data_IF_961190154539
#
_entry.id   IF_961190154539
#
_cell.length_a   1.000
_cell.length_b   1.000
_cell.length_c   1.000
_cell.angle_alpha   90.00
_cell.angle_beta   90.00
_cell.angle_gamma   90.00
#
_symmetry.space_group_name_H-M   'P 1'
#
loop_
_entity.id
_entity.type
_entity.pdbx_description
1 polymer ?
#
# COMPACT_ATOMS: atom_id res chain seq x y z
N UNK A 1 -17.75 -20.67 8.64
CA UNK A 1 -16.95 -19.47 9.78
C UNK A 1 -16.29 -18.44 8.46
N UNK A 2 -17.08 -17.32 8.42
CA UNK A 2 -15.88 -16.57 6.78
C UNK A 2 -14.58 -16.06 7.91
N UNK A 3 -13.82 -16.16 6.91
CA UNK A 3 -12.41 -15.66 7.67
C UNK A 3 -12.08 -13.82 8.21
N UNK A 4 -11.48 -13.79 9.27
CA UNK A 4 -10.94 -12.11 9.07
C UNK A 4 -10.43 -12.15 7.59
N UNK A 5 -11.27 -10.63 7.13
CA UNK A 5 -11.28 -9.49 5.63
C UNK A 5 -10.40 -8.56 6.11
N UNK A 6 -9.28 -8.10 5.23
CA UNK A 6 -8.53 -6.84 5.54
C UNK A 6 -8.57 -6.54 3.73
N UNK A 7 -8.94 -5.36 3.65
CA UNK A 7 -9.02 -4.50 2.32
C UNK A 7 -7.79 -3.08 2.85
N UNK A 8 -6.79 -3.30 2.03
CA UNK A 8 -5.66 -2.43 2.69
C UNK A 8 -5.61 -1.56 0.88
N UNK A 9 -5.89 0.02 1.45
CA UNK A 9 -5.37 0.94 0.72
C UNK A 9 -4.28 1.69 0.32
N UNK A 10 -3.92 1.38 -1.02
CA UNK A 10 -2.39 1.99 -0.80
C UNK A 10 -2.02 2.94 -1.71
N UNK A 11 -0.68 3.72 -2.06
CA UNK A 11 -0.34 4.24 -3.57
C UNK A 11 1.27 4.02 -3.60
N UNK A 12 1.90 3.77 -4.18
CA UNK A 12 3.30 2.97 -3.97
C UNK A 12 4.24 4.37 -3.58
N UNK A 13 3.71 5.95 -3.58
CA UNK A 13 4.01 6.90 -2.56
C UNK A 13 4.24 6.94 -1.71
N UNK A 14 4.17 6.20 -0.55
CA UNK A 14 3.42 5.90 0.82
C UNK A 14 4.37 4.80 1.57
N UNK A 15 5.58 5.81 2.27
CA UNK A 15 6.24 4.34 2.96
C UNK A 15 5.81 3.62 3.78
N UNK A 16 4.53 4.38 4.19
CA UNK A 16 4.20 3.50 5.88
C UNK A 16 2.84 2.40 5.26
N UNK A 17 2.66 2.63 3.72
CA UNK A 17 1.65 1.86 3.23
C UNK A 17 2.61 0.35 3.03
N UNK A 18 3.91 0.50 2.39
CA UNK A 18 5.24 -0.21 2.31
C UNK A 18 5.06 -1.07 3.49
N UNK A 19 5.96 -0.47 4.40
CA UNK A 19 5.92 -1.47 5.81
C UNK A 19 4.37 -2.20 6.23
N UNK A 20 3.73 -1.69 5.99
CA UNK A 20 2.34 -2.33 6.42
C UNK A 20 1.86 -3.25 5.64
N UNK A 21 2.04 -3.15 4.03
CA UNK A 21 1.67 -4.64 3.16
C UNK A 21 2.91 -5.26 3.29
N UNK A 22 4.36 -5.08 3.96
CA UNK A 22 5.39 -6.21 4.17
C UNK A 22 4.79 -7.01 5.01
N UNK A 23 4.45 -6.34 6.44
CA UNK A 23 3.92 -6.67 7.66
C UNK A 23 2.75 -7.51 7.63
N UNK A 24 1.16 -7.44 6.77
CA UNK A 24 0.67 -8.00 6.29
C UNK A 24 1.07 -9.25 5.46
N UNK A 25 2.29 -9.25 4.53
CA UNK A 25 2.53 -10.30 3.62
C UNK A 25 3.83 -11.47 4.32
N UNK A 26 4.22 -10.88 5.43
CA UNK A 26 5.14 -11.90 6.09
C UNK A 26 4.77 -11.83 7.59
N UNK A 27 4.09 -11.31 8.10
CA UNK A 27 3.54 -11.85 9.42
C UNK A 27 2.71 -13.33 9.97
N UNK A 28 3.10 -13.72 10.63
CA UNK A 28 2.26 -15.26 10.71
C UNK A 28 1.32 -14.80 11.54
N UNK A 29 1.05 -13.54 12.68
CA UNK A 29 -0.24 -12.76 13.02
C UNK A 29 -1.47 -12.56 11.75
N UNK A 30 -0.98 -12.36 10.50
CA UNK A 30 -2.08 -11.77 9.43
C UNK A 30 -1.99 -13.19 8.43
N UNK A 31 -1.60 -14.36 8.16
CA UNK A 31 -1.15 -14.88 7.83
C UNK A 31 -2.46 -15.77 7.37
N UNK A 32 -3.80 -16.17 8.13
CA UNK A 32 -5.06 -16.55 8.00
C UNK A 32 -6.10 -15.48 7.43
N UNK A 33 -5.78 -13.91 7.23
CA UNK A 33 -6.56 -13.55 7.11
C UNK A 33 -6.45 -13.00 5.32
N UNK A 34 -7.88 -13.09 4.92
CA UNK A 34 -8.51 -12.20 3.11
C UNK A 34 -7.87 -11.05 3.38
N UNK A 35 -6.56 -10.59 2.28
CA UNK A 35 -6.72 -9.72 2.95
C UNK A 35 -6.21 -8.79 0.69
N UNK A 36 -6.88 -8.10 0.55
CA UNK A 36 -7.12 -7.41 -0.47
C UNK A 36 -6.53 -6.36 -0.57
N UNK A 37 -5.79 -6.61 -1.63
CA UNK A 37 -4.41 -4.60 -2.02
C UNK A 37 -5.59 -4.09 -2.88
N UNK A 38 -6.33 -2.89 -2.28
CA UNK A 38 -6.78 -1.75 -3.22
C UNK A 38 -5.87 -0.30 -4.10
N UNK A 39 -5.04 -0.44 -5.16
CA UNK A 39 -4.61 0.62 -5.30
C UNK A 39 -5.80 2.34 -5.20
N UNK A 40 -5.38 2.99 -5.11
CA UNK A 40 -5.49 4.49 -4.44
C UNK A 40 -4.84 5.52 -5.30
N UNK A 41 -5.28 6.52 -5.60
CA UNK A 41 -4.07 7.38 -5.72
C UNK A 41 -4.32 8.83 -4.78
N UNK A 42 -3.50 8.85 -3.77
CA UNK A 42 -2.80 9.52 -2.82
C UNK A 42 -3.04 10.96 -2.47
N UNK A 43 -2.65 11.73 -3.43
CA UNK A 43 -2.87 13.03 -4.38
C UNK A 43 -4.16 13.43 -4.35
N UNK A 44 -5.25 11.88 -5.07
CA UNK A 44 -6.86 12.28 -5.58
C UNK A 44 -7.28 12.41 -3.74
N UNK A 45 -6.97 11.47 -3.10
CA UNK A 45 -7.57 11.65 -1.70
C UNK A 45 -6.87 12.23 -0.98
N UNK A 46 -6.15 13.01 -0.97
CA UNK A 46 -5.57 14.31 0.21
C UNK A 46 -6.63 15.89 -0.40
N UNK A 47 -6.34 15.71 -1.84
CA UNK A 47 -7.53 16.62 -2.14
C UNK A 47 -9.13 16.75 -2.04
N UNK A 48 -9.80 15.14 -2.06
CA UNK A 48 -10.97 15.20 -1.33
C UNK A 48 -11.20 15.36 0.14
N UNK A 49 -10.19 15.39 1.11
CA UNK A 49 -10.17 15.90 2.27
C UNK A 49 -10.00 17.09 2.58
N UNK A 50 -8.99 17.74 1.69
CA UNK A 50 -8.63 19.25 2.01
C UNK A 50 -7.70 19.61 2.40
N UNK A 51 -7.15 17.94 2.47
CA UNK A 51 -5.96 17.37 3.22
C UNK A 51 -4.12 18.60 3.19
N UNK A 52 -3.39 18.49 3.77
CA UNK A 52 -2.03 19.41 3.21
C UNK A 52 -0.97 17.95 3.67
N UNK A 53 -0.34 17.70 2.64
CA UNK A 53 0.94 16.95 2.08
C UNK A 53 1.99 17.05 3.10
N UNK A 54 1.89 16.17 4.53
CA UNK A 54 2.89 16.14 5.87
C UNK A 54 4.55 16.80 5.20
N UNK A 55 4.84 15.99 4.31
CA UNK A 55 6.33 16.63 3.21
C UNK A 55 6.15 18.23 3.42
N UNK A 56 4.94 18.63 3.29
CA UNK A 56 5.71 20.12 2.98
C UNK A 56 5.19 20.95 4.08
N UNK A 57 5.02 20.17 5.34
CA UNK A 57 4.99 21.17 6.55
C UNK A 57 5.88 20.81 7.46
N UNK A 58 6.71 22.22 7.80
CA UNK A 58 8.31 22.50 8.22
C UNK A 58 8.87 21.08 8.84
N UNK A 59 7.75 21.02 9.78
CA UNK A 59 8.94 20.15 10.99
C UNK A 59 8.50 18.30 11.12
N UNK A 60 6.82 18.06 10.22
CA UNK A 60 6.55 17.04 10.26
C UNK A 60 7.27 16.05 8.66
N UNK A 61 8.01 16.86 7.83
CA UNK A 61 8.99 15.95 6.74
C UNK A 61 9.99 15.09 7.56
N UNK A 62 10.77 16.09 8.25
CA UNK A 62 11.83 15.20 9.19
C UNK A 62 11.48 14.39 10.33
N UNK A 63 10.21 14.67 10.60
CA UNK A 63 9.63 13.82 11.58
C UNK A 63 8.96 12.49 10.98
N UNK A 64 8.84 12.50 10.01
CA UNK A 64 7.87 11.29 9.31
C UNK A 64 9.24 10.62 8.44
N UNK A 65 10.27 11.31 8.32
CA UNK A 65 11.58 10.25 7.70
C UNK A 65 11.79 9.49 8.75
N UNK A 66 11.93 10.51 10.06
CA UNK A 66 12.58 9.20 11.36
C UNK A 66 11.53 8.23 11.46
N UNK A 67 10.32 8.88 11.61
CA UNK A 67 9.16 7.31 11.90
C UNK A 67 9.07 6.35 10.82
N UNK A 68 9.44 6.78 9.72
CA UNK A 68 9.70 5.81 8.92
C UNK A 68 10.89 4.69 8.55
N UNK A 69 11.77 5.13 9.14
CA UNK A 69 12.79 4.32 9.14
C UNK A 69 12.83 3.77 10.80
N UNK A 70 12.27 3.75 12.17
CA UNK A 70 11.93 3.88 13.51
C UNK A 70 10.88 2.33 13.32
N UNK A 71 9.79 2.59 12.30
CA UNK A 71 8.90 1.90 11.95
C UNK A 71 9.45 0.20 11.17
N UNK A 72 10.27 0.67 10.43
CA UNK A 72 11.16 -0.55 9.33
C UNK A 72 11.49 -1.02 10.41
N UNK A 73 12.21 -0.31 10.98
CA UNK A 73 13.09 -1.46 12.18
C UNK A 73 12.59 -2.65 12.63
N UNK A 74 11.85 -1.67 13.62
CA UNK A 74 10.57 -2.43 14.47
C UNK A 74 10.33 -3.32 14.15
N UNK A 75 9.72 -3.60 12.51
CA UNK A 75 8.92 -4.71 12.11
C UNK A 75 10.20 -5.71 10.87
N UNK A 76 11.44 -5.44 10.96
CA UNK A 76 12.17 -5.99 10.38
C UNK A 76 12.36 -5.48 9.40
N UNK A 77 11.65 -4.53 8.46
CA UNK A 77 10.98 -4.19 7.01
C UNK A 77 12.25 -3.96 6.71
N UNK A 78 13.51 -3.89 5.35
CA UNK A 78 14.13 -3.32 4.72
C UNK A 78 13.67 -1.97 4.13
N UNK A 79 14.16 -0.78 4.29
CA UNK A 79 14.47 0.14 3.65
C UNK A 79 15.27 1.09 3.53
N UNK A 80 15.59 1.91 2.79
CA UNK A 80 16.39 3.00 2.95
C UNK A 80 16.67 3.63 4.15
N UNK A 81 17.78 4.67 4.42
CA UNK A 81 17.69 5.19 5.40
C UNK A 81 17.27 6.38 5.04
N UNK A 82 17.33 7.17 4.02
CA UNK A 82 16.64 8.23 4.22
C UNK A 82 15.26 8.58 2.97
N UNK A 83 14.53 9.53 2.40
CA UNK A 83 13.95 9.42 1.43
C UNK A 83 14.51 9.25 0.31
N UNK A 84 13.90 8.16 -1.01
CA UNK A 84 14.28 8.22 -2.18
C UNK A 84 14.52 9.41 -2.95
N UNK A 85 15.75 10.13 -3.93
CA UNK A 85 15.98 11.13 -4.30
C UNK A 85 14.91 11.41 -5.45
N UNK A 86 14.01 12.34 -5.07
CA UNK A 86 12.67 12.36 -6.66
C UNK A 86 11.15 12.33 -5.60
N UNK A 87 11.34 12.23 -3.87
CA UNK A 87 10.34 11.86 -3.63
C UNK A 87 9.70 13.23 -3.16
N UNK A 88 8.74 13.28 -3.26
CA UNK A 88 7.52 12.65 -3.56
C UNK A 88 7.50 12.24 -5.31
N UNK A 89 7.49 11.70 -5.69
CA UNK A 89 7.12 11.45 -7.54
C UNK A 89 5.65 10.88 -7.72
N UNK A 90 5.54 11.15 -8.75
CA UNK A 90 4.17 11.06 -9.65
C UNK A 90 3.79 9.78 -9.65
N UNK A 91 2.22 9.02 -9.37
CA UNK A 91 2.11 7.60 -9.28
C UNK A 91 0.62 7.04 -10.41
N UNK A 92 0.55 8.51 -10.23
CA UNK A 92 -1.03 7.59 -11.39
C UNK A 92 -0.47 6.62 -12.54
N UNK A 93 0.06 6.81 -13.17
CA UNK A 93 0.69 5.92 -14.17
C UNK A 93 0.78 4.21 -13.86
N UNK A 94 1.58 4.33 -13.11
CA UNK A 94 2.10 2.68 -11.91
C UNK A 94 1.05 1.98 -11.21
N UNK A 95 -0.40 3.41 -10.40
CA UNK A 95 -1.52 3.13 -9.91
C UNK A 95 -2.10 2.28 -10.62
N UNK A 96 -2.49 3.35 -12.39
CA UNK A 96 -3.44 2.91 -13.01
C UNK A 96 -3.08 0.95 -13.36
N UNK A 97 -1.94 1.10 -13.72
CA UNK A 97 -1.37 -0.41 -14.15
C UNK A 97 -1.37 -1.34 -13.09
N UNK A 98 -1.20 -0.79 -11.59
CA UNK A 98 -1.30 -1.83 -10.54
C UNK A 98 -3.52 -2.39 -10.46
N UNK A 99 -3.97 -1.00 -11.26
CA UNK A 99 -5.61 -1.80 -11.15
C UNK A 99 -6.18 -2.29 -12.45
N UNK A 100 -5.29 -1.96 -13.72
CA UNK A 100 -5.50 -2.78 -15.20
C UNK A 100 -4.93 -4.76 -14.23
N UNK A 101 -3.82 -4.62 -13.43
CA UNK A 101 -3.32 -6.12 -13.05
C UNK A 101 -4.93 -6.36 -11.96
N UNK A 102 -5.10 -6.13 -10.90
CA UNK A 102 -6.14 -6.44 -10.41
C UNK A 102 -7.16 -6.45 -10.82
N UNK A 103 -7.38 -6.55 -12.08
CA UNK A 103 -8.59 -6.56 -12.69
C UNK A 103 -8.29 -8.15 -13.95
N UNK A 104 -7.32 -7.71 -14.48
CA UNK A 104 -7.00 -9.21 -15.84
C UNK A 104 -6.26 -10.03 -14.92
N UNK A 105 -5.00 -10.27 -13.90
CA UNK A 105 -4.48 -11.12 -13.35
C UNK A 105 -3.89 -10.95 -11.84
N UNK A 106 -5.19 -10.86 -10.79
CA UNK A 106 -5.68 -10.94 -9.67
C UNK A 106 -4.45 -11.70 -8.70
N UNK A 107 -4.19 -12.56 -8.96
CA UNK A 107 -3.09 -13.56 -8.20
C UNK A 107 -1.46 -13.43 -8.32
N UNK A 108 -1.89 -12.26 -9.43
CA UNK A 108 -0.10 -11.74 -9.75
C UNK A 108 -0.12 -10.05 -8.90
N UNK A 109 -1.23 -9.50 -8.31
CA UNK A 109 -1.37 -8.17 -7.78
C UNK A 109 -0.29 -8.28 -6.57
N UNK A 110 -0.39 -8.78 -5.51
CA UNK A 110 0.57 -8.23 -4.70
C UNK A 110 1.90 -8.55 -4.79
N UNK A 111 2.60 -10.34 -5.51
CA UNK A 111 3.88 -9.81 -6.25
C UNK A 111 4.31 -8.95 -6.86
N UNK A 112 3.27 -8.26 -7.51
CA UNK A 112 3.79 -6.72 -8.81
C UNK A 112 3.92 -5.96 -7.51
N UNK A 113 2.97 -5.66 -7.06
CA UNK A 113 3.12 -4.71 -5.56
C UNK A 113 4.15 -4.75 -4.74
N UNK A 114 4.69 -5.78 -4.36
CA UNK A 114 5.71 -6.25 -3.69
C UNK A 114 7.01 -5.77 -4.68
N UNK A 115 7.42 -5.94 -5.78
CA UNK A 115 8.26 -5.72 -6.53
C UNK A 115 8.51 -3.99 -6.58
N UNK A 116 7.67 -3.62 -7.05
CA UNK A 116 7.20 -2.10 -7.00
C UNK A 116 7.47 -1.27 -5.75
N UNK A 117 6.90 -1.87 -5.03
CA UNK A 117 7.69 -1.51 -3.42
C UNK A 117 9.27 -1.40 -2.84
N UNK A 118 9.81 -2.52 -3.68
CA UNK A 118 11.03 -2.80 -3.46
C UNK A 118 11.75 -2.03 -3.89
N UNK A 119 12.01 -1.38 -5.16
CA UNK A 119 12.14 -1.12 -5.97
C UNK A 119 12.51 0.57 -5.47
N UNK A 120 10.76 1.13 -4.69
CA UNK A 120 11.26 2.25 -4.62
C UNK A 120 12.36 2.47 -2.92
N UNK A 121 11.34 2.06 -2.49
CA UNK A 121 11.75 1.66 -0.77
C UNK A 121 12.93 1.04 0.22
N UNK A 122 13.68 0.08 -1.16
CA UNK A 122 14.48 -0.45 -0.92
C UNK A 122 16.12 -0.18 -1.54
N UNK A 123 15.85 -0.06 -2.62
CA UNK A 123 16.88 0.42 -4.19
C UNK A 123 17.07 1.82 -3.79
N UNK A 124 15.51 2.58 -3.48
CA UNK A 124 15.80 4.27 -3.96
C UNK A 124 15.06 4.25 -5.15
N UNK A 125 14.46 3.66 -6.03
CA UNK A 125 14.29 3.69 -7.42
C UNK A 125 12.86 4.62 -7.75
N UNK A 126 13.17 5.78 -7.96
CA UNK A 126 12.01 6.18 -8.12
C UNK A 126 11.35 6.80 -9.77
N UNK A 127 11.59 6.20 -10.78
CA UNK A 127 11.62 6.40 -11.83
C UNK A 127 10.58 5.31 -12.19
N UNK A 128 10.28 4.33 -11.07
CA UNK A 128 8.59 4.19 -11.03
C UNK A 128 7.79 4.79 -11.18
N UNK A 129 7.79 6.05 -10.77
CA UNK A 129 6.60 7.00 -11.45
C UNK A 129 6.54 6.97 -13.10
N UNK A 130 7.08 6.62 -13.53
CA UNK A 130 7.10 6.41 -15.45
C UNK A 130 6.82 5.19 -15.92
N UNK A 131 6.42 5.13 -17.27
CA UNK A 131 6.25 3.50 -17.49
C UNK A 131 7.42 2.84 -17.86
N UNK A 132 8.69 3.58 -18.39
CA UNK A 132 10.06 2.88 -18.70
C UNK A 132 10.72 2.91 -17.11
N UNK A 133 10.35 3.27 -16.24
CA UNK A 133 10.96 2.80 -14.90
C UNK A 133 9.98 1.73 -14.34
N UNK A 134 8.72 0.95 -14.38
CA UNK A 134 8.30 0.49 -13.66
C UNK A 134 7.71 -0.60 -15.11
N UNK A 135 7.92 -0.90 -16.02
CA UNK A 135 7.56 -1.87 -17.04
C UNK A 135 8.86 -3.15 -17.00
N UNK A 136 9.98 -2.69 -16.43
CA UNK A 136 10.77 -3.59 -16.39
C UNK A 136 10.71 -4.59 -15.15
N UNK A 137 10.01 -3.61 -14.22
CA UNK A 137 9.68 -4.40 -12.93
C UNK A 137 8.48 -5.67 -12.84
N UNK A 138 7.34 -4.86 -13.85
CA UNK A 138 6.62 -5.88 -14.31
C UNK A 138 6.85 -6.98 -15.08
N UNK A 139 7.54 -6.53 -16.08
CA UNK A 139 8.32 -7.71 -16.50
C UNK A 139 8.53 -8.97 -16.14
N UNK A 140 9.49 -8.61 -14.93
CA UNK A 140 10.29 -9.40 -13.95
C UNK A 140 9.43 -10.87 -13.35
N UNK A 141 8.09 -10.30 -12.96
CA UNK A 141 6.84 -10.56 -12.62
C UNK A 141 5.66 -11.32 -13.58
N UNK A 142 5.64 -10.80 -13.97
CA UNK A 142 4.39 -11.00 -15.35
C UNK A 142 4.74 -11.71 -16.27
N UNK A 143 6.15 -11.19 -16.91
CA UNK A 143 6.90 -11.25 -18.23
C UNK A 143 5.83 -10.66 -19.32
N UNK A 144 7.13 -10.78 -20.43
CA UNK A 144 6.92 -9.78 -21.39
C UNK A 144 5.02 -9.68 -21.67
N UNK A 145 4.96 -10.48 -22.26
CA UNK A 145 3.59 -10.68 -23.08
C UNK A 145 2.38 -9.56 -22.21
N UNK A 146 2.26 -10.29 -21.10
CA UNK A 146 1.53 -9.98 -19.82
C UNK A 146 1.59 -8.39 -19.58
N UNK A 147 2.76 -7.96 -19.57
CA UNK A 147 3.22 -6.83 -19.54
C UNK A 147 2.26 -5.80 -20.01
N UNK A 148 3.09 -6.11 -21.44
CA UNK A 148 2.53 -5.23 -22.81
C UNK A 148 0.62 -5.44 -22.80
N UNK A 149 0.23 -6.36 -22.04
CA UNK A 149 -1.44 -6.17 -22.29
C UNK A 149 -1.74 -5.25 -20.93
N UNK A 150 -1.52 -5.31 -20.01
CA UNK A 150 -1.56 -4.51 -18.79
C UNK A 150 -1.09 -2.85 -19.47
N UNK A 151 -0.18 -2.61 -19.71
CA UNK A 151 0.33 -1.61 -20.66
C UNK A 151 -0.68 -0.63 -21.95
N UNK A 152 -1.04 -1.69 -22.38
CA UNK A 152 -2.36 -1.49 -23.37
C UNK A 152 -3.71 -0.89 -22.95
N UNK A 153 -4.17 -1.36 -21.74
CA UNK A 153 -5.24 -1.30 -20.97
C UNK A 153 -5.12 0.07 -19.60
N UNK A 154 -4.22 0.00 -19.26
CA UNK A 154 -4.15 0.80 -17.84
C UNK A 154 -4.48 2.51 -18.04
N UNK A 155 -4.85 2.53 -19.81
CA UNK A 155 -5.41 4.27 -20.02
C UNK A 155 -6.84 3.92 -20.42
N UNK A 156 -7.28 2.69 -20.49
CA UNK A 156 -8.65 2.56 -20.69
C UNK A 156 -9.77 3.37 -19.65
N UNK A 157 -10.75 3.40 -20.61
CA UNK A 157 -12.01 4.42 -19.44
C UNK A 157 -12.66 3.62 -17.84
N UNK A 158 -12.79 2.02 -18.36
CA UNK A 158 -13.00 1.49 -17.62
C UNK A 158 -11.38 1.62 -15.88
N UNK A 159 -10.10 1.19 -16.40
CA UNK A 159 -9.36 1.55 -15.61
C UNK A 159 -8.90 2.60 -15.10
N UNK A 160 -8.82 3.31 -15.74
CA UNK A 160 -9.21 5.20 -14.92
C UNK A 160 -10.10 5.62 -14.00
N UNK A 161 -11.54 4.68 -14.75
CA UNK A 161 -12.51 5.22 -13.59
C UNK A 161 -12.34 4.35 -12.48
N UNK A 162 -12.19 2.79 -12.36
CA UNK A 162 -11.64 2.25 -11.60
C UNK A 162 -10.51 2.47 -10.51
N UNK A 163 -9.37 3.00 -10.99
CA UNK A 163 -8.44 4.06 -9.32
C UNK A 163 -9.13 4.98 -8.88
N UNK A 164 -10.42 5.87 -9.82
CA UNK A 164 -11.01 6.86 -9.35
C UNK A 164 -11.99 6.60 -8.36
N UNK A 165 -13.05 5.21 -8.61
CA UNK A 165 -13.94 4.78 -7.90
C UNK A 165 -13.22 4.10 -6.58
N UNK A 166 -11.86 3.44 -6.41
CA UNK A 166 -11.30 3.37 -5.51
C UNK A 166 -10.82 4.40 -4.32
N UNK A 167 -10.59 5.59 -5.08
CA UNK A 167 -10.10 6.70 -4.22
C UNK A 167 -11.35 7.35 -4.05
N UNK A 168 -12.74 7.49 -4.18
CA UNK A 168 -13.58 7.41 -3.73
C UNK A 168 -14.37 6.61 -3.06
N UNK A 169 -13.66 5.35 -3.19
CA UNK A 169 -14.71 4.38 -1.72
C UNK A 169 -13.51 4.12 -0.53
N UNK A 170 -12.22 4.53 -0.80
CA UNK A 170 -11.52 4.83 0.29
C UNK A 170 -11.63 6.23 1.05
N UNK A 171 -12.41 7.06 0.29
CA UNK A 171 -12.62 8.21 1.26
C UNK A 171 -13.66 8.61 1.95
N UNK A 172 -14.75 7.34 1.21
CA UNK A 172 -15.72 7.39 1.79
C UNK A 172 -16.09 6.75 2.80
N UNK A 173 -15.06 5.97 2.56
CA UNK A 173 -14.68 4.27 4.28
C UNK A 173 -14.10 5.47 5.38
N UNK A 174 -14.02 7.05 5.04
CA UNK A 174 -13.28 7.64 6.33
C UNK A 174 -11.55 7.94 6.17
N UNK A 175 -11.25 7.65 4.58
CA UNK A 175 -9.64 7.58 4.74
C UNK A 175 -9.12 8.95 4.39
N UNK A 176 -8.29 9.83 4.86
CA UNK A 176 -7.76 11.19 4.99
C UNK A 176 -5.74 10.88 4.48
N UNK A 177 -4.91 9.48 4.55
CA UNK A 177 -4.05 9.21 4.14
C UNK A 177 -4.03 7.79 4.22
N UNK A 178 -2.60 6.95 3.92
CA UNK A 178 -2.67 5.82 3.85
C UNK A 178 -1.57 5.44 4.53
N UNK A 179 -1.43 4.22 4.46
CA UNK A 179 -2.38 3.12 4.39
C UNK A 179 -3.97 3.62 5.22
N UNK A 180 -4.79 2.73 4.31
CA UNK A 180 -6.02 2.95 5.19
C UNK A 180 -6.18 1.18 5.04
N UNK A 181 -6.89 0.68 5.94
CA UNK A 181 -7.72 -0.40 6.40
C UNK A 181 -8.95 -0.31 6.52
N UNK A 182 -9.79 -1.49 5.84
CA UNK A 182 -11.17 -1.90 6.17
C UNK A 182 -11.01 -3.38 6.55
N UNK A 183 -11.27 -3.41 8.32
CA UNK A 183 -11.42 -4.80 8.56
C UNK A 183 -12.97 -5.04 8.64
N UNK A 184 -12.95 -6.46 8.33
CA UNK A 184 -13.86 -7.15 8.71
C UNK A 184 -13.92 -8.42 9.58
N UNK A 185 -14.68 -8.50 11.14
CA UNK A 185 -13.97 -9.31 11.64
C UNK A 185 -15.01 -11.01 11.60
N UNK A 186 -14.82 -11.69 12.66
CA UNK A 186 -15.58 -13.07 12.46
C UNK A 186 -16.63 -12.98 12.72
N UNK A 187 -17.39 -12.00 13.53
CA UNK A 187 -19.19 -11.39 13.39
C UNK A 187 -19.31 -10.65 12.59
N UNK A 188 -18.57 -10.26 11.74
CA UNK A 188 -18.84 -9.73 10.40
C UNK A 188 -19.04 -8.31 10.72
N UNK A 189 -18.25 -7.56 11.51
CA UNK A 189 -18.19 -5.96 12.13
C UNK A 189 -17.37 -5.19 11.44
N UNK A 190 -17.43 -4.27 10.95
CA UNK A 190 -17.04 -3.91 9.74
C UNK A 190 -15.84 -2.28 10.67
N UNK A 191 -14.86 -2.05 10.58
CA UNK A 191 -14.14 -0.45 11.49
C UNK A 191 -13.30 -0.34 10.54
N UNK A 192 -12.66 0.77 10.04
CA UNK A 192 -11.50 1.53 9.68
C UNK A 192 -10.35 2.02 10.41
N UNK A 193 -9.10 1.28 10.11
CA UNK A 193 -7.76 2.15 10.62
C UNK A 193 -6.88 2.46 9.97
N UNK A 194 -6.03 3.57 10.29
CA UNK A 194 -5.28 4.42 9.72
C UNK A 194 -3.35 4.22 10.03
N UNK A 195 -2.96 3.95 8.87
CA UNK A 195 -1.41 3.33 9.68
C UNK A 195 -0.97 2.54 9.87
N UNK A 196 0.60 2.40 9.69
CA UNK A 196 1.00 1.07 9.83
C UNK A 196 0.99 0.54 12.15
N UNK A 197 1.15 1.88 12.04
CA UNK A 197 1.06 2.13 13.86
C UNK A 197 -0.54 1.62 14.25
N UNK A 198 -1.50 1.30 13.58
CA UNK A 198 -2.78 0.60 13.93
C UNK A 198 -3.15 -0.53 13.90
N UNK A 199 -2.02 -1.21 13.40
CA UNK A 199 -1.94 -2.96 12.64
C UNK A 199 -1.76 -3.42 14.30
N UNK A 200 -1.87 -2.92 15.50
CA UNK A 200 -1.63 -3.77 16.43
C UNK A 200 -3.32 -4.00 17.25
N UNK A 201 -3.82 -2.40 16.74
CA UNK A 201 -5.51 -2.16 16.71
C UNK A 201 -6.16 -3.37 15.91
N UNK A 202 -5.68 -3.59 14.75
CA UNK A 202 -6.27 -4.80 13.47
C UNK A 202 -6.27 -5.77 14.02
N UNK A 203 -4.96 -6.09 14.82
CA UNK A 203 -5.12 -7.18 14.91
C UNK A 203 -5.60 -7.65 15.98
N UNK A 204 -5.97 -6.65 16.91
CA UNK A 204 -7.32 -7.07 18.14
C UNK A 204 -8.33 -6.64 17.90
N UNK A 205 -8.99 -6.42 16.83
CA UNK A 205 -10.08 -6.00 16.45
C UNK A 205 -10.41 -7.50 15.46
N UNK A 206 -9.15 -7.99 14.79
CA UNK A 206 -10.10 -9.43 14.45
C UNK A 206 -9.67 -10.38 15.26
N UNK A 207 -9.23 -10.14 16.34
CA UNK A 207 -9.31 -11.31 17.46
C UNK A 207 -7.60 -12.24 16.97
N UNK A 208 -6.89 -11.68 16.38
CA UNK A 208 -5.87 -12.64 16.18
C UNK A 208 -4.39 -12.25 17.30
N UNK A 209 -3.97 -13.16 16.81
CA UNK A 209 -2.48 -13.39 18.06
C UNK A 209 -1.52 -12.43 17.68
N UNK A 210 -1.63 -11.51 18.35
CA UNK A 210 -0.34 -10.71 17.84
C UNK A 210 0.89 -11.15 18.47
N UNK A 211 1.24 -12.00 19.49
CA UNK A 211 2.00 -12.96 20.00
C UNK A 211 2.67 -13.62 18.83
N UNK A 212 2.48 -14.11 17.83
CA UNK A 212 3.18 -14.75 16.67
C UNK A 212 4.02 -13.76 16.15
N UNK A 213 4.11 -12.29 16.03
CA UNK A 213 5.00 -11.49 15.85
C UNK A 213 5.44 -10.58 16.72
N UNK A 214 7.17 -10.45 16.29
CA UNK A 214 8.27 -10.13 17.20
C UNK A 214 8.21 -8.64 17.01
N UNK A 215 7.32 -8.28 15.88
CA UNK A 215 7.24 -6.43 15.98
C UNK A 215 6.10 -6.09 17.43
N UNK A 216 5.05 -6.59 17.28
CA UNK A 216 4.27 -6.67 17.97
C UNK A 216 4.29 -6.35 19.67
N UNK A 217 5.10 -7.95 19.71
CA UNK A 217 5.70 -8.26 20.93
C UNK A 217 6.06 -6.55 21.88
N UNK A 218 7.11 -5.80 21.46
CA UNK A 218 7.11 -4.94 21.77
C UNK A 218 6.42 -3.56 21.78
N UNK A 219 5.38 -3.55 21.72
CA UNK A 219 4.06 -2.63 21.79
C UNK A 219 3.13 -3.18 22.80
N UNK A 220 3.25 -4.38 23.71
CA UNK A 220 2.26 -5.16 24.29
C UNK A 220 2.68 -4.55 26.10
#
# INVERSE_FOLDING_TARGET
MSGSKITCYFDIVSPFAYIAFHVLQHSPAFAKCEITYVPVLLGGLMNACGNNPPINIKNKKDYIGQQRVRWAKYFSVPTTEGFPKGFPFRTLSVQRALCAISQKTPEKLAPVIGALFHAVWVEGNTTIGEPDGFVPVLESVLGKQETHEIMSAMNGSDITALLTTNTTRSFDSGAFGLPWFECTNSKGETEGFWGVDHLGQVADFLGLDRALDRGFRAAL
#
